data_IF_786467068355
#
_entry.id   IF_786467068355
#
_cell.length_a   1.000
_cell.length_b   1.000
_cell.length_c   1.000
_cell.angle_alpha   90.00
_cell.angle_beta   90.00
_cell.angle_gamma   90.00
#
_symmetry.space_group_name_H-M   'P 1'
#
loop_
_entity.id
_entity.type
_entity.pdbx_description
1 polymer ?
#
# COMPACT_ATOMS: atom_id res chain seq x y z
N UNK A 1 9.26 10.91 13.06
CA UNK A 1 9.62 10.03 13.25
C UNK A 1 11.18 10.61 12.42
N UNK A 2 11.03 10.66 11.39
CA UNK A 2 12.24 10.41 9.93
C UNK A 2 12.69 12.18 9.94
N UNK A 3 11.59 12.95 9.55
CA UNK A 3 11.93 14.72 9.99
C UNK A 3 12.88 15.29 11.74
N UNK A 4 12.38 14.28 12.27
CA UNK A 4 13.11 14.17 13.63
C UNK A 4 14.79 13.98 14.05
N UNK A 5 14.42 12.58 13.73
CA UNK A 5 15.92 12.17 12.96
C UNK A 5 16.74 12.85 12.40
N UNK A 6 16.58 12.99 11.33
CA UNK A 6 17.69 14.18 10.60
C UNK A 6 17.69 15.32 11.17
N UNK A 7 16.75 16.16 11.83
CA UNK A 7 16.95 17.48 12.94
C UNK A 7 18.13 17.05 13.89
N UNK A 8 18.09 16.29 14.39
CA UNK A 8 18.75 15.49 16.05
C UNK A 8 20.41 15.30 15.65
N UNK A 9 20.27 14.38 14.30
CA UNK A 9 21.42 14.01 13.61
C UNK A 9 22.63 16.11 13.11
N UNK A 10 21.70 17.06 12.46
CA UNK A 10 22.06 18.05 11.77
C UNK A 10 22.18 18.71 13.57
N UNK A 11 21.71 18.49 14.06
CA UNK A 11 21.76 19.67 15.41
C UNK A 11 23.22 19.06 16.16
N UNK A 12 23.39 17.58 15.92
CA UNK A 12 24.82 17.31 16.96
C UNK A 12 25.89 17.36 15.83
N UNK A 13 25.86 18.16 14.67
CA UNK A 13 26.91 18.30 13.72
C UNK A 13 27.23 20.16 13.75
N UNK A 14 28.25 20.50 14.53
CA UNK A 14 29.36 21.75 14.64
C UNK A 14 28.46 22.72 13.17
N UNK A 15 28.21 23.61 13.51
CA UNK A 15 27.41 24.44 12.28
C UNK A 15 28.69 24.35 10.83
N UNK A 16 29.97 24.68 11.33
CA UNK A 16 30.65 24.58 10.40
C UNK A 16 31.52 23.66 9.41
N UNK A 17 30.55 22.46 9.80
CA UNK A 17 30.83 21.40 9.28
C UNK A 17 29.90 20.31 8.82
N UNK A 18 28.32 21.60 8.55
CA UNK A 18 27.39 21.22 8.15
C UNK A 18 27.41 20.62 6.85
N UNK A 19 26.95 19.66 6.10
CA UNK A 19 26.74 19.23 5.10
C UNK A 19 25.70 20.08 4.05
N UNK A 20 25.88 20.25 3.15
CA UNK A 20 24.92 21.40 2.15
C UNK A 20 24.14 20.29 1.01
N UNK A 21 22.52 20.11 1.55
CA UNK A 21 22.06 18.81 1.65
C UNK A 21 21.01 19.83 0.63
N UNK A 22 20.66 18.80 -0.41
CA UNK A 22 19.33 19.40 -1.24
C UNK A 22 18.29 18.44 -0.97
N UNK A 23 16.99 18.79 -0.32
CA UNK A 23 16.17 17.79 -0.22
C UNK A 23 15.03 17.82 -0.95
N UNK A 24 14.47 16.92 -1.62
CA UNK A 24 13.38 16.53 -2.56
C UNK A 24 12.59 15.61 -2.24
N UNK A 25 11.30 15.13 -2.31
CA UNK A 25 9.94 14.37 -1.88
C UNK A 25 9.60 13.68 -3.44
N UNK A 26 9.94 12.62 -2.99
CA UNK A 26 9.21 11.46 -4.03
C UNK A 26 7.74 10.76 -4.10
N UNK A 27 7.09 10.64 -5.18
CA UNK A 27 5.77 10.07 -4.90
C UNK A 27 5.85 9.64 -6.54
N UNK A 28 4.41 10.07 -6.81
CA UNK A 28 4.01 10.02 -8.10
C UNK A 28 5.34 11.03 -8.99
N UNK A 29 5.59 11.75 -8.79
CA UNK A 29 6.52 12.68 -8.89
C UNK A 29 7.98 13.34 -8.38
N UNK A 30 8.87 13.58 -8.51
CA UNK A 30 10.13 14.37 -8.06
C UNK A 30 10.12 15.63 -8.06
N UNK A 31 10.12 16.29 -6.62
CA UNK A 31 9.87 18.01 -6.68
C UNK A 31 11.45 18.13 -5.44
N UNK A 32 11.99 19.41 -5.64
CA UNK A 32 12.76 19.84 -4.84
C UNK A 32 12.17 20.26 -3.70
N UNK A 33 12.65 20.26 -2.50
CA UNK A 33 11.87 20.99 -1.51
C UNK A 33 12.53 22.19 -1.15
N UNK A 34 11.94 23.06 -0.11
CA UNK A 34 13.01 24.12 0.22
C UNK A 34 13.22 23.75 1.98
N UNK A 35 12.82 23.04 2.81
CA UNK A 35 13.01 22.65 3.83
C UNK A 35 12.42 21.11 4.31
N UNK A 36 12.77 20.58 5.48
CA UNK A 36 12.30 19.54 6.19
C UNK A 36 10.40 19.52 6.21
N UNK A 37 10.57 20.53 6.92
CA UNK A 37 8.77 20.90 7.34
C UNK A 37 8.24 20.85 6.16
N UNK A 38 8.46 20.73 4.80
CA UNK A 38 7.61 21.42 3.46
C UNK A 38 7.59 19.42 3.15
N UNK A 39 8.57 18.42 3.09
CA UNK A 39 8.44 17.15 3.24
C UNK A 39 7.14 16.89 3.34
N UNK A 40 5.63 16.69 2.78
CA UNK A 40 4.52 16.07 3.30
C UNK A 40 4.46 15.00 2.31
N UNK A 41 3.38 13.20 2.88
CA UNK A 41 3.44 12.68 1.92
C UNK A 41 1.91 12.74 1.45
N UNK A 42 1.82 13.14 0.51
CA UNK A 42 0.96 13.68 -0.98
C UNK A 42 0.58 13.28 -1.83
N UNK A 43 1.16 12.47 -2.43
CA UNK A 43 0.94 11.24 -3.27
C UNK A 43 0.76 9.94 -3.11
N UNK A 44 -0.28 9.60 -4.03
CA UNK A 44 -0.74 8.03 -3.43
C UNK A 44 0.13 6.78 -3.85
N UNK A 45 1.11 7.08 -4.48
CA UNK A 45 1.92 6.05 -4.93
C UNK A 45 3.49 6.66 -4.76
N UNK A 46 4.63 5.44 -4.67
CA UNK A 46 5.84 5.59 -4.40
C UNK A 46 7.16 5.20 -5.79
N UNK A 47 6.69 6.27 -7.00
CA UNK A 47 7.79 5.90 -7.64
C UNK A 47 9.28 6.21 -7.65
N UNK A 48 9.56 5.51 -6.57
CA UNK A 48 11.15 5.57 -6.70
C UNK A 48 12.46 5.02 -7.90
N UNK A 49 12.09 4.39 -8.80
CA UNK A 49 12.79 3.86 -9.64
C UNK A 49 12.71 5.27 -10.73
N UNK A 50 11.88 6.12 -10.88
CA UNK A 50 11.59 7.03 -11.85
C UNK A 50 12.10 8.40 -11.05
N UNK A 51 12.18 8.56 -10.12
CA UNK A 51 12.58 9.64 -8.79
C UNK A 51 14.29 9.67 -9.09
N UNK A 52 14.69 8.80 -9.04
CA UNK A 52 16.34 8.32 -9.18
C UNK A 52 17.04 8.78 -10.79
N UNK A 53 15.81 7.67 -11.68
CA UNK A 53 16.21 8.73 -12.86
C UNK A 53 15.98 9.99 -13.51
N UNK A 54 15.33 10.67 -12.76
CA UNK A 54 15.06 11.83 -12.72
C UNK A 54 16.40 13.30 -12.03
N UNK A 55 16.58 12.60 -10.65
CA UNK A 55 17.09 13.50 -9.74
C UNK A 55 18.41 13.88 -10.36
N UNK A 56 19.54 13.39 -11.16
CA UNK A 56 20.74 13.53 -11.81
C UNK A 56 20.39 14.93 -12.26
N UNK A 57 19.24 15.44 -13.55
CA UNK A 57 19.14 16.03 -14.19
C UNK A 57 18.32 17.42 -13.37
N UNK A 58 18.19 16.98 -11.88
CA UNK A 58 17.21 18.40 -10.97
C UNK A 58 18.89 18.79 -10.13
N UNK A 59 19.99 18.04 -10.15
CA UNK A 59 20.94 18.31 -9.19
C UNK A 59 21.77 19.81 -9.42
N UNK A 60 22.09 20.67 -9.31
CA UNK A 60 22.39 21.92 -9.35
C UNK A 60 23.90 21.90 -9.75
N UNK A 61 24.57 22.66 -9.82
CA UNK A 61 26.34 22.29 -10.65
C UNK A 61 26.69 21.86 -9.49
N UNK A 62 27.00 22.04 -8.18
CA UNK A 62 27.54 21.59 -7.26
C UNK A 62 27.09 19.96 -7.06
N UNK A 63 28.09 19.08 -7.44
CA UNK A 63 27.66 17.48 -7.79
C UNK A 63 27.43 17.09 -6.05
N UNK A 64 26.21 16.52 -5.65
CA UNK A 64 26.35 15.82 -4.62
C UNK A 64 27.23 14.84 -4.37
N UNK A 65 28.26 14.21 -3.03
CA UNK A 65 28.47 13.26 -3.30
C UNK A 65 28.23 11.51 -2.74
N UNK A 66 26.90 12.18 -2.59
CA UNK A 66 25.85 10.51 -1.88
C UNK A 66 24.58 11.26 -1.91
N UNK A 67 23.62 10.26 -2.31
CA UNK A 67 21.88 10.36 -2.03
C UNK A 67 21.44 9.42 -1.09
N UNK A 68 20.82 10.06 -0.51
CA UNK A 68 20.22 9.07 0.93
C UNK A 68 18.42 9.39 1.02
N UNK A 69 17.94 8.25 0.65
CA UNK A 69 16.50 7.49 0.28
C UNK A 69 15.73 7.16 1.78
N UNK A 70 14.96 7.63 1.61
CA UNK A 70 14.31 7.49 2.88
C UNK A 70 12.81 7.09 2.61
N UNK A 71 12.42 6.41 2.81
CA UNK A 71 11.27 4.86 2.74
C UNK A 71 11.18 3.96 3.43
N UNK A 72 9.74 3.80 3.31
CA UNK A 72 9.78 2.71 3.78
C UNK A 72 10.06 0.82 3.67
N UNK A 73 10.36 1.48 2.23
CA UNK A 73 11.04 0.16 1.37
C UNK A 73 10.27 -0.67 0.43
N UNK A 74 8.78 -0.02 0.31
CA UNK A 74 8.00 -0.07 -0.85
C UNK A 74 8.46 0.12 -2.35
N UNK A 75 8.55 -1.09 -2.93
CA UNK A 75 9.53 -1.00 -4.10
C UNK A 75 8.29 -2.14 -5.03
N UNK A 76 8.43 -1.18 -6.60
CA UNK A 76 7.36 -1.83 -7.61
C UNK A 76 8.56 -2.54 -8.30
N UNK A 77 9.51 -2.55 -8.64
CA UNK A 77 10.17 -2.62 -10.00
C UNK A 77 11.48 -2.67 -9.14
N UNK A 78 11.82 -3.34 -8.60
CA UNK A 78 13.21 -4.05 -8.37
C UNK A 78 14.81 -4.44 -8.70
N UNK A 79 14.30 -5.04 -10.23
CA UNK A 79 14.89 -4.92 -11.70
C UNK A 79 15.39 -3.78 -12.00
N UNK A 80 14.87 -2.74 -12.00
CA UNK A 80 15.12 -1.33 -12.68
C UNK A 80 15.87 -0.71 -11.32
N UNK A 81 15.65 -0.77 -10.50
CA UNK A 81 16.06 -0.22 -9.41
C UNK A 81 17.63 -0.55 -9.16
N UNK A 82 17.96 -2.16 -9.20
CA UNK A 82 19.29 -2.39 -9.47
C UNK A 82 20.59 -2.07 -10.24
N UNK A 83 19.77 -1.99 -11.89
CA UNK A 83 20.12 -0.71 -12.50
C UNK A 83 20.47 0.29 -12.77
N UNK A 84 19.65 1.01 -11.97
CA UNK A 84 20.17 1.87 -11.59
C UNK A 84 20.99 2.63 -10.52
N UNK A 85 20.97 1.70 -9.58
CA UNK A 85 21.99 1.81 -8.32
C UNK A 85 23.64 1.62 -9.14
N UNK A 86 23.79 0.67 -9.93
CA UNK A 86 24.68 0.38 -11.31
C UNK A 86 25.24 1.98 -11.48
N UNK A 87 24.36 2.57 -12.54
CA UNK A 87 24.45 3.58 -12.80
C UNK A 87 24.96 4.93 -11.98
N UNK A 88 24.70 4.97 -10.93
CA UNK A 88 24.83 5.84 -9.42
C UNK A 88 26.34 5.39 -9.29
N UNK A 89 26.77 4.23 -8.97
CA UNK A 89 28.15 3.50 -8.87
C UNK A 89 28.85 4.09 -9.87
N UNK A 90 29.03 4.38 -10.87
CA UNK A 90 29.71 4.59 -12.08
C UNK A 90 30.05 6.24 -11.92
N UNK A 91 28.39 6.79 -11.14
CA UNK A 91 28.56 8.41 -11.54
C UNK A 91 29.57 8.67 -10.07
N UNK A 92 30.17 8.01 -9.46
CA UNK A 92 30.45 7.94 -7.83
C UNK A 92 29.62 8.35 -7.19
N UNK A 93 27.85 7.95 -6.99
CA UNK A 93 27.10 9.15 -6.24
C UNK A 93 26.30 7.61 -5.45
N UNK A 94 27.07 7.24 -4.74
CA UNK A 94 26.47 6.24 -3.78
C UNK A 94 24.84 6.45 -2.95
N UNK A 95 23.81 5.50 -3.26
CA UNK A 95 23.02 5.80 -2.82
C UNK A 95 22.79 4.46 -1.83
N UNK A 96 22.56 5.73 -0.29
CA UNK A 96 22.08 5.22 1.06
C UNK A 96 21.14 4.78 1.13
N UNK A 97 20.22 3.54 1.43
CA UNK A 97 18.70 3.57 1.85
C UNK A 97 19.23 3.40 3.35
N UNK A 98 17.51 4.64 4.06
CA UNK A 98 17.37 4.55 5.27
C UNK A 98 15.73 4.37 5.15
N UNK A 99 15.93 2.94 5.89
CA UNK A 99 14.24 2.39 6.35
C UNK A 99 13.68 2.90 7.13
N UNK A 100 12.59 3.85 6.57
CA UNK A 100 11.65 4.44 7.64
C UNK A 100 10.33 3.69 8.44
N UNK A 101 10.63 3.04 9.08
CA UNK A 101 10.01 2.10 9.70
C UNK A 101 10.09 2.61 10.85
N UNK A 102 8.59 1.93 11.56
CA UNK A 102 8.42 1.73 13.21
C UNK A 102 8.97 0.16 13.68
N UNK A 103 9.80 0.32 14.72
CA UNK A 103 10.09 -0.87 14.99
C UNK A 103 9.05 -1.93 15.86
N UNK A 104 7.44 -1.54 15.23
CA UNK A 104 6.74 -2.28 15.55
C UNK A 104 6.25 -3.48 14.10
N UNK A 105 6.54 -2.66 13.18
CA UNK A 105 5.96 -3.75 12.10
C UNK A 105 6.58 -5.08 11.67
N UNK A 106 5.41 -5.50 11.58
CA UNK A 106 5.53 -7.18 11.07
C UNK A 106 5.68 -7.48 10.20
N UNK A 107 4.67 -6.71 9.02
CA UNK A 107 4.27 -7.26 7.40
C UNK A 107 3.14 -6.75 6.99
N UNK A 108 2.69 -7.03 6.60
CA UNK A 108 1.24 -6.30 5.69
C UNK A 108 0.34 -7.86 5.67
N UNK A 109 -1.20 -7.56 5.27
CA UNK A 109 -2.13 -8.32 5.13
C UNK A 109 -3.28 -7.63 3.99
N UNK A 110 -4.03 -8.18 3.27
CA UNK A 110 -4.76 -7.16 2.09
C UNK A 110 -5.43 -8.16 1.28
N UNK A 111 -6.31 -7.42 0.82
CA UNK A 111 -7.20 -8.03 0.10
C UNK A 111 -6.64 -7.29 -1.41
N UNK A 112 -6.16 -8.33 -1.73
CA UNK A 112 -5.37 -8.14 -2.83
C UNK A 112 -6.22 -8.19 -4.52
N UNK A 113 -7.33 -9.17 -4.81
CA UNK A 113 -8.41 -8.69 -5.46
C UNK A 113 -9.83 -9.20 -5.47
N UNK A 114 -11.15 -8.59 -6.04
CA UNK A 114 -11.67 -9.09 -5.66
C UNK A 114 -12.79 -9.44 -6.86
N UNK A 115 -13.37 -10.62 -7.11
CA UNK A 115 -14.19 -10.80 -7.84
C UNK A 115 -15.29 -11.38 -7.76
N UNK A 116 -16.43 -10.16 -8.24
CA UNK A 116 -17.60 -10.59 -7.74
C UNK A 116 -18.63 -10.81 -8.60
N UNK A 117 -19.78 -11.78 -9.31
CA UNK A 117 -20.71 -11.61 -9.74
C UNK A 117 -21.23 -10.80 -10.29
N UNK A 118 -21.64 -10.31 -11.91
CA UNK A 118 -21.79 -8.70 -12.31
C UNK A 118 -23.51 -8.51 -12.38
N UNK A 119 -24.30 -9.81 -11.74
CA UNK A 119 -25.84 -10.46 -11.63
C UNK A 119 -26.00 -11.23 -10.60
N UNK A 120 -27.04 -10.69 -9.77
CA UNK A 120 -27.33 -12.29 -8.87
C UNK A 120 -28.76 -11.66 -8.80
N UNK A 121 -29.80 -13.00 -8.40
CA UNK A 121 -31.28 -13.10 -8.28
C UNK A 121 -31.35 -13.80 -6.92
N UNK A 122 -32.04 -12.60 -6.42
CA UNK A 122 -32.33 -13.16 -4.89
C UNK A 122 -33.35 -13.79 -4.79
N UNK A 123 -32.71 -14.64 -3.63
CA UNK A 123 -32.75 -16.03 -3.25
C UNK A 123 -31.50 -16.83 -3.40
N UNK A 124 -31.15 -16.58 -3.88
CA UNK A 124 -29.38 -17.49 -5.04
C UNK A 124 -28.54 -16.85 -3.68
N UNK A 125 -27.44 -17.84 -4.05
CA UNK A 125 -26.25 -17.45 -3.39
C UNK A 125 -25.12 -16.92 -4.40
N UNK A 126 -24.37 -16.05 -3.97
CA UNK A 126 -23.55 -15.21 -4.72
C UNK A 126 -22.06 -15.43 -4.06
N UNK A 127 -21.05 -15.69 -4.89
CA UNK A 127 -19.54 -17.07 -4.87
C UNK A 127 -18.75 -15.46 -5.58
N UNK A 128 -18.72 -14.66 -4.08
CA UNK A 128 -17.31 -13.95 -4.04
C UNK A 128 -15.57 -14.46 -4.18
N UNK A 129 -14.62 -14.21 -5.33
CA UNK A 129 -13.51 -14.96 -5.45
C UNK A 129 -12.55 -13.82 -4.84
N UNK A 130 -11.79 -13.71 -4.01
CA UNK A 130 -10.91 -13.06 -3.90
C UNK A 130 -9.40 -13.69 -3.44
N UNK A 131 -8.33 -13.04 -3.79
CA UNK A 131 -6.97 -12.92 -3.49
C UNK A 131 -6.68 -12.05 -2.24
N UNK A 132 -6.63 -12.69 -0.80
CA UNK A 132 -5.89 -12.40 -0.09
C UNK A 132 -4.26 -12.65 -0.30
N UNK A 133 -3.66 -11.05 0.19
CA UNK A 133 -2.01 -11.31 0.09
C UNK A 133 -1.71 -10.89 1.74
N UNK A 134 -1.13 -11.56 2.16
CA UNK A 134 0.35 -11.36 3.68
C UNK A 134 1.28 -11.58 3.38
N UNK A 135 2.05 -10.98 4.07
CA UNK A 135 3.45 -11.27 4.70
C UNK A 135 3.81 -11.07 5.91
N UNK A 136 4.24 -11.65 6.98
CA UNK A 136 4.98 -11.53 8.16
C UNK A 136 3.64 -12.23 9.24
N UNK A 137 2.70 -12.74 8.58
CA UNK A 137 1.58 -12.74 9.69
C UNK A 137 1.48 -14.58 9.10
N UNK A 138 1.84 -15.15 8.24
CA UNK A 138 1.79 -17.18 7.80
C UNK A 138 1.34 -17.75 9.58
N UNK A 139 0.37 -18.47 8.87
CA UNK A 139 0.17 -19.29 10.50
C UNK A 139 -1.12 -18.57 11.19
N UNK A 140 -1.42 -17.09 10.89
CA UNK A 140 -2.62 -16.58 11.97
C UNK A 140 -3.62 -16.79 11.18
N UNK A 141 -4.90 -16.84 12.25
CA UNK A 141 -6.27 -17.41 11.86
C UNK A 141 -6.91 -15.94 11.75
N UNK A 142 -7.40 -15.60 10.59
CA UNK A 142 -8.32 -14.23 10.30
C UNK A 142 -9.67 -15.17 9.98
N UNK A 143 -10.70 -14.03 9.60
CA UNK A 143 -11.98 -14.42 9.56
C UNK A 143 -12.12 -12.79 8.23
N UNK A 144 -12.06 -13.24 6.82
CA UNK A 144 -12.92 -12.75 6.52
C UNK A 144 -14.10 -12.32 6.45
N UNK A 145 -15.05 -10.90 6.23
CA UNK A 145 -16.30 -10.91 6.43
C UNK A 145 -17.02 -9.85 5.44
N UNK A 146 -18.16 -10.36 4.98
CA UNK A 146 -18.93 -9.61 4.18
C UNK A 146 -20.17 -8.22 5.15
N UNK A 147 -20.05 -7.33 5.07
CA UNK A 147 -21.29 -5.97 5.43
C UNK A 147 -21.78 -5.54 4.80
N UNK A 148 -23.28 -5.44 4.87
CA UNK A 148 -23.83 -4.10 4.37
C UNK A 148 -22.85 -2.93 4.56
N UNK A 149 -22.44 -1.84 3.15
CA UNK A 149 -21.55 -1.20 3.11
C UNK A 149 -22.44 0.49 4.38
N UNK A 150 -21.86 0.11 5.01
CA UNK A 150 -21.37 1.43 6.33
C UNK A 150 -22.25 1.12 7.10
N UNK A 151 -22.16 -0.80 7.46
CA UNK A 151 -22.68 -1.17 8.97
C UNK A 151 -21.85 -2.37 8.97
N UNK A 152 -20.94 -1.89 8.93
CA UNK A 152 -19.24 -2.77 9.41
C UNK A 152 -19.85 -3.38 10.83
N UNK A 153 -20.34 -2.44 12.09
CA UNK A 153 -20.57 -2.72 13.21
C UNK A 153 -21.60 -3.76 13.29
N UNK A 154 -22.09 -4.42 12.15
CA UNK A 154 -23.75 -5.22 12.55
C UNK A 154 -23.17 -6.55 12.07
N UNK A 155 -24.07 -7.76 12.18
CA UNK A 155 -23.46 -8.62 12.25
C UNK A 155 -22.81 -9.30 10.66
N UNK A 156 -21.73 -9.92 10.38
CA UNK A 156 -21.67 -9.93 9.14
C UNK A 156 -22.47 -10.99 8.24
N UNK A 157 -22.50 -10.48 6.90
CA UNK A 157 -23.95 -11.49 6.23
C UNK A 157 -23.26 -12.74 5.65
N UNK A 158 -22.02 -13.10 5.36
CA UNK A 158 -21.05 -13.86 5.61
C UNK A 158 -20.12 -14.27 6.00
N UNK A 159 -18.81 -14.63 6.54
CA UNK A 159 -17.92 -15.23 7.35
C UNK A 159 -17.11 -16.51 6.29
N UNK A 160 -15.95 -15.85 6.02
CA UNK A 160 -14.87 -17.43 5.91
C UNK A 160 -13.26 -17.06 7.03
N UNK A 161 -13.57 -17.64 7.74
CA UNK A 161 -12.19 -18.12 8.52
C UNK A 161 -11.32 -18.36 7.75
N UNK A 162 -10.23 -18.13 7.56
CA UNK A 162 -8.80 -18.66 7.11
C UNK A 162 -7.31 -18.65 7.71
N UNK A 163 -6.61 -19.46 7.46
CA UNK A 163 -4.97 -19.54 8.25
C UNK A 163 -4.22 -18.66 7.33
N UNK A 164 -3.33 -17.78 7.19
CA UNK A 164 -2.99 -16.75 6.50
C UNK A 164 -1.61 -17.92 5.62
N UNK A 165 -0.57 -17.43 4.68
CA UNK A 165 0.35 -18.76 4.41
C UNK A 165 1.01 -17.97 3.71
N UNK A 166 1.70 -16.57 4.09
CA UNK A 166 2.31 -15.69 3.83
C UNK A 166 2.31 -16.13 1.79
N UNK A 167 2.10 -14.96 1.35
CA UNK A 167 2.14 -14.54 -0.32
C UNK A 167 0.73 -14.50 -0.68
N UNK A 168 0.58 -14.80 -2.02
CA UNK A 168 -0.78 -14.70 -2.51
C UNK A 168 -1.56 -15.93 -2.23
N UNK A 169 -2.97 -16.15 -1.60
CA UNK A 169 -3.60 -17.06 -1.23
C UNK A 169 -5.01 -16.70 -1.84
N UNK A 170 -6.00 -17.54 -2.71
CA UNK A 170 -6.96 -17.42 -3.48
C UNK A 170 -8.33 -18.27 -2.49
N UNK A 171 -9.20 -17.32 -2.16
CA UNK A 171 -9.97 -17.80 -0.88
C UNK A 171 -11.38 -17.22 -1.95
N UNK A 172 -12.73 -18.69 -1.51
CA UNK A 172 -13.80 -18.09 -2.07
C UNK A 172 -15.06 -18.47 -0.96
N UNK A 173 -15.80 -16.95 -0.66
CA UNK A 173 -16.91 -16.59 0.24
C UNK A 173 -18.09 -16.53 -0.48
N UNK A 174 -19.21 -17.35 0.15
CA UNK A 174 -20.06 -17.11 -0.01
C UNK A 174 -21.43 -16.41 0.47
N UNK A 175 -22.50 -15.40 -0.26
CA UNK A 175 -23.05 -14.48 0.30
C UNK A 175 -24.40 -14.71 -0.27
N UNK A 176 -25.47 -14.87 1.03
CA UNK A 176 -26.70 -15.18 0.24
C UNK A 176 -27.68 -13.49 -0.11
N UNK A 177 -28.13 -14.02 -0.95
CA UNK A 177 -28.95 -12.77 -1.83
C UNK A 177 -30.04 -12.52 -1.56
N UNK A 178 -30.28 -11.29 -0.73
CA UNK A 178 -31.22 -10.56 -0.01
C UNK A 178 -31.92 -9.52 -1.35
N UNK A 179 -33.26 -9.22 -1.09
CA UNK A 179 -33.58 -8.55 -1.81
C UNK A 179 -33.50 -6.95 -1.74
N UNK A 180 -32.41 -6.57 -0.56
CA UNK A 180 -31.95 -5.03 -0.36
C UNK A 180 -30.34 -5.46 -0.46
N UNK A 181 -30.42 -5.83 -1.80
CA UNK A 181 -28.91 -6.27 -2.34
C UNK A 181 -28.60 -4.62 -2.73
N UNK A 182 -27.48 -4.25 -2.54
CA UNK A 182 -27.00 -2.83 -2.72
C UNK A 182 -25.44 -3.20 -2.50
N UNK A 183 -24.75 -1.86 -1.75
CA UNK A 183 -23.57 -1.95 -1.80
C UNK A 183 -22.88 -2.40 -0.74
N UNK A 184 -21.55 -3.16 -0.70
CA UNK A 184 -21.54 -4.45 0.26
C UNK A 184 -19.74 -3.83 0.58
N UNK A 185 -19.29 -4.54 1.64
CA UNK A 185 -17.80 -4.13 2.18
C UNK A 185 -17.29 -5.69 2.35
N UNK A 186 -16.55 -5.42 1.55
CA UNK A 186 -15.54 -7.10 1.90
C UNK A 186 -14.25 -6.60 3.23
N UNK A 187 -14.18 -7.27 4.10
CA UNK A 187 -13.12 -6.53 4.91
C UNK A 187 -12.06 -8.00 5.41
N UNK A 188 -10.92 -7.33 6.47
CA UNK A 188 -10.59 -8.16 7.30
C UNK A 188 -9.84 -7.56 8.49
N UNK A 189 -9.94 -8.04 9.62
CA UNK A 189 -9.54 -7.88 10.66
C UNK A 189 -8.00 -7.07 10.40
N UNK A 190 -7.87 -5.88 11.40
CA UNK A 190 -6.25 -5.28 11.29
C UNK A 190 -5.63 -5.88 12.31
N UNK A 191 -4.67 -6.68 11.65
CA UNK A 191 -3.68 -7.20 12.98
C UNK A 191 -2.48 -6.14 13.38
N UNK A 192 -1.65 -6.26 14.36
CA UNK A 192 -0.86 -5.60 15.23
C UNK A 192 0.14 -5.70 14.47
N UNK A 193 1.40 -4.38 13.86
CA UNK A 193 2.06 -4.22 13.13
C UNK A 193 2.30 -4.56 11.90
N UNK A 194 0.49 -4.61 11.22
CA UNK A 194 0.64 -4.18 9.67
C UNK A 194 0.59 -3.02 9.28
N UNK A 195 1.74 -2.99 8.07
CA UNK A 195 2.19 -1.35 7.61
C UNK A 195 0.66 -1.08 6.68
N UNK A 196 0.02 -1.35 6.04
CA UNK A 196 -1.43 -0.52 5.43
C UNK A 196 -2.32 -1.13 6.15
N UNK A 197 -3.47 -0.18 6.65
CA UNK A 197 -5.34 -1.10 7.12
C UNK A 197 -5.98 -0.55 6.11
N UNK A 198 -5.48 0.14 4.91
CA UNK A 198 -6.52 0.71 4.35
C UNK A 198 -7.08 -0.52 3.14
N UNK A 199 -5.55 -1.78 3.28
CA UNK A 199 -5.87 -2.52 2.38
C UNK A 199 -6.75 -3.87 2.86
N UNK A 200 -7.09 -3.37 3.94
CA UNK A 200 -8.29 -4.99 4.74
C UNK A 200 -9.18 -4.62 4.32
N UNK A 201 -9.61 -3.86 3.51
CA UNK A 201 -11.21 -3.33 3.37
C UNK A 201 -11.47 -3.14 1.74
N UNK A 202 -12.28 -3.70 0.97
CA UNK A 202 -12.66 -3.43 -0.79
C UNK A 202 -14.54 -3.25 -0.66
N UNK A 203 -15.15 -2.28 -1.12
CA UNK A 203 -15.77 -1.75 -1.14
C UNK A 203 -16.60 -2.50 -2.37
N UNK A 204 -17.66 -3.31 -2.72
CA UNK A 204 -18.10 -3.72 -3.88
C UNK A 204 -19.75 -3.81 -3.95
N UNK A 205 -20.17 -4.21 -5.25
CA UNK A 205 -21.61 -3.78 -5.56
C UNK A 205 -22.22 -4.95 -6.07
N UNK A 206 -23.37 -5.52 -5.29
CA UNK A 206 -23.87 -6.86 -6.17
C UNK A 206 -25.25 -6.11 -7.20
N UNK A 207 -25.46 -6.86 -8.27
CA UNK A 207 -26.22 -5.99 -8.82
C UNK A 207 -27.95 -6.83 -8.90
N UNK A 208 -28.84 -7.10 -9.19
CA UNK A 208 -29.95 -7.75 -9.35
C UNK A 208 -30.40 -7.88 -10.58
N UNK A 209 -30.71 -9.15 -11.12
CA UNK A 209 -31.54 -9.59 -12.73
C UNK A 209 -32.66 -8.92 -12.38
N UNK A 210 -32.91 -8.55 -13.67
CA UNK A 210 -33.75 -7.93 -13.55
C UNK A 210 -34.85 -8.78 -14.46
N UNK A 211 -36.14 -9.48 -13.87
CA UNK A 211 -37.04 -10.69 -14.41
C UNK A 211 -38.19 -10.01 -15.30
N UNK A 212 -37.92 -9.41 -16.58
CA UNK A 212 -38.83 -9.06 -17.51
C UNK A 212 -39.65 -9.97 -17.84
N UNK A 213 -40.56 -10.60 -17.26
CA UNK A 213 -41.33 -11.58 -17.99
C UNK A 213 -41.95 -10.72 -18.99
N UNK A 214 -41.84 -11.29 -20.66
CA UNK A 214 -42.67 -11.33 -21.76
C UNK A 214 -44.24 -12.09 -21.64
N UNK A 215 -45.20 -12.22 -21.31
CA UNK A 215 -46.28 -12.85 -21.63
C UNK A 215 -46.46 -12.57 -22.72
N UNK A 216 -46.41 -13.98 -23.88
CA UNK A 216 -46.70 -13.83 -25.53
C UNK A 216 -48.41 -14.17 -25.26
#
# INVERSE_FOLDING_TARGET
QVKQTIQQATASIPVADRPRVQLFRFGEHLAKVPSLVELRSIDEASQLAPALERLPSRMESDQPRAVFVLSDGAIEDGERLTKLTDAYREMSLPIHTLIAGDNGLRGDVAIAELAVPPRVTSGDKATLRTVVSSRGFAGQRVVLAVHAAGRESAPPLATLPITLTDGRQPCELVVDVDADIGAMTLSLPVLPGEATRENNTVPFRLAQRDRRLKVL
#
